data_IF_255061051261
#
_entry.id   IF_255061051261
#
_cell.length_a   1.000
_cell.length_b   1.000
_cell.length_c   1.000
_cell.angle_alpha   90.00
_cell.angle_beta   90.00
_cell.angle_gamma   90.00
#
_symmetry.space_group_name_H-M   'P 1'
#
loop_
_entity.id
_entity.type
_entity.pdbx_description
1 polymer ?
#
# COMPACT_ATOMS: atom_id res chain seq x y z
N UNK A 1 -12.75 40.12 -25.50
CA UNK A 1 -13.25 39.51 -24.13
C UNK A 1 -13.22 37.97 -24.28
N UNK A 2 -11.97 37.55 -25.85
CA UNK A 2 -12.47 36.15 -25.63
C UNK A 2 -11.15 35.40 -25.38
N UNK A 3 -10.00 35.85 -25.07
CA UNK A 3 -8.77 35.52 -24.14
C UNK A 3 -8.74 35.14 -23.52
N UNK A 4 -9.16 35.36 -22.14
CA UNK A 4 -9.50 35.43 -20.76
C UNK A 4 -9.80 33.59 -20.74
N UNK A 5 -10.94 33.51 -21.49
CA UNK A 5 -11.67 31.94 -21.31
C UNK A 5 -10.64 31.03 -21.24
N UNK A 6 -9.99 31.09 -22.78
CA UNK A 6 -8.88 29.93 -23.09
C UNK A 6 -7.81 29.59 -21.91
N UNK A 7 -7.03 30.47 -20.99
CA UNK A 7 -6.43 30.75 -19.54
C UNK A 7 -7.08 29.85 -18.51
N UNK A 8 -8.18 30.26 -18.21
CA UNK A 8 -8.97 29.88 -17.45
C UNK A 8 -9.22 27.89 -17.75
N UNK A 9 -9.28 27.84 -18.53
CA UNK A 9 -8.93 26.16 -18.75
C UNK A 9 -7.90 25.46 -18.90
N UNK A 10 -7.01 25.84 -19.47
CA UNK A 10 -5.56 25.11 -18.84
C UNK A 10 -5.38 25.03 -17.33
N UNK A 11 -5.59 26.08 -16.51
CA UNK A 11 -5.30 25.54 -15.08
C UNK A 11 -6.19 24.55 -14.67
N UNK A 12 -7.11 24.54 -15.27
CA UNK A 12 -8.43 23.45 -14.77
C UNK A 12 -7.65 22.13 -14.91
N UNK A 13 -6.97 21.39 -15.75
CA UNK A 13 -6.41 20.85 -16.67
C UNK A 13 -5.31 19.97 -15.87
N UNK A 14 -4.47 20.95 -15.09
CA UNK A 14 -3.05 20.83 -14.38
C UNK A 14 -3.42 19.65 -12.96
N UNK A 15 -4.28 20.18 -12.42
CA UNK A 15 -4.82 19.16 -11.36
C UNK A 15 -5.50 17.93 -11.41
N UNK A 16 -5.16 17.11 -12.57
CA UNK A 16 -5.70 16.36 -12.79
C UNK A 16 -4.64 14.78 -12.87
N UNK A 17 -3.51 14.87 -12.64
CA UNK A 17 -2.54 13.77 -12.61
C UNK A 17 -1.45 14.17 -11.43
N UNK A 18 -2.41 13.73 -10.20
CA UNK A 18 -1.90 13.07 -9.19
C UNK A 18 -2.42 12.30 -8.10
N UNK A 19 -2.34 11.09 -8.64
CA UNK A 19 -2.51 9.87 -8.53
C UNK A 19 -2.10 9.35 -7.25
N UNK A 20 -3.02 9.83 -6.37
CA UNK A 20 -2.92 9.86 -4.72
C UNK A 20 -2.71 8.32 -4.97
N UNK A 21 -1.96 7.17 -5.32
CA UNK A 21 -1.30 6.30 -4.52
C UNK A 21 -1.16 6.45 -2.88
N UNK A 22 -1.79 6.06 -2.06
CA UNK A 22 -1.08 6.57 -0.94
C UNK A 22 -0.42 5.94 -0.13
N UNK A 23 1.09 6.33 -0.23
CA UNK A 23 2.43 6.41 0.02
C UNK A 23 2.41 6.29 1.11
N UNK A 24 2.12 4.54 1.33
CA UNK A 24 2.56 4.15 2.56
C UNK A 24 4.04 4.35 3.12
N UNK A 25 4.60 5.64 3.00
CA UNK A 25 5.91 6.26 3.59
C UNK A 25 6.48 5.98 4.66
N UNK A 26 5.65 5.53 5.73
CA UNK A 26 6.04 5.70 7.00
C UNK A 26 5.38 4.28 7.70
N UNK A 27 4.84 3.32 7.09
CA UNK A 27 4.27 2.22 7.48
C UNK A 27 5.21 1.09 7.45
N UNK A 28 5.91 0.75 8.64
CA UNK A 28 6.97 -0.53 9.05
C UNK A 28 5.81 -1.38 8.91
N UNK A 29 6.16 -2.77 8.38
CA UNK A 29 5.70 -3.63 8.26
C UNK A 29 6.75 -4.65 8.50
N UNK A 30 6.58 -5.87 9.81
CA UNK A 30 7.20 -6.43 9.84
C UNK A 30 6.70 -8.23 9.27
N UNK A 31 7.42 -9.07 9.49
CA UNK A 31 6.58 -10.60 9.26
C UNK A 31 6.99 -11.45 10.42
N UNK A 32 6.38 -12.08 10.70
CA UNK A 32 6.27 -12.69 11.81
C UNK A 32 5.64 -14.39 11.45
N UNK A 33 5.94 -15.58 12.17
CA UNK A 33 5.40 -16.65 12.08
C UNK A 33 4.70 -17.20 13.18
N UNK A 34 3.17 -17.24 12.50
CA UNK A 34 2.62 -18.13 13.76
C UNK A 34 2.03 -19.12 13.04
N UNK A 35 1.11 -20.18 13.74
CA UNK A 35 0.74 -21.04 13.51
C UNK A 35 0.92 -22.05 12.24
N UNK A 36 2.46 -21.58 11.57
CA UNK A 36 2.57 -22.08 10.17
C UNK A 36 2.22 -21.26 9.49
N UNK A 37 1.89 -20.28 9.60
CA UNK A 37 1.54 -18.73 8.50
C UNK A 37 2.29 -17.78 8.71
N UNK A 38 2.98 -17.03 7.47
CA UNK A 38 4.02 -15.89 7.72
C UNK A 38 2.72 -14.50 7.69
N UNK A 39 2.64 -13.72 8.67
CA UNK A 39 1.63 -12.66 8.75
C UNK A 39 2.27 -11.47 8.83
N UNK A 40 2.03 -10.68 8.62
CA UNK A 40 2.57 -8.80 8.24
C UNK A 40 2.12 -8.40 9.29
N UNK A 41 2.49 -7.72 10.36
CA UNK A 41 2.32 -6.77 11.46
C UNK A 41 2.87 -5.54 10.59
N UNK A 42 1.75 -4.62 11.15
CA UNK A 42 1.88 -3.31 11.02
C UNK A 42 2.44 -2.64 11.85
N UNK A 43 2.74 -1.60 12.39
CA UNK A 43 3.04 -0.71 13.77
C UNK A 43 2.01 -0.63 14.56
N UNK A 44 0.87 -0.12 13.86
CA UNK A 44 -0.40 -0.04 14.75
C UNK A 44 -1.57 -1.38 15.41
N UNK A 45 -0.83 -2.55 15.30
CA UNK A 45 -1.31 -3.24 15.46
C UNK A 45 -2.05 -4.39 14.80
N UNK A 46 -2.32 -3.85 13.23
CA UNK A 46 -3.08 -4.24 12.70
C UNK A 46 -2.06 -5.98 12.36
N UNK A 47 -3.15 -6.56 12.12
CA UNK A 47 -2.30 -8.43 11.58
C UNK A 47 -2.94 -8.83 10.44
N UNK A 48 -2.13 -9.05 9.16
CA UNK A 48 -2.91 -10.06 8.31
C UNK A 48 -2.34 -11.15 7.30
N UNK A 49 -2.70 -12.27 7.10
CA UNK A 49 -1.95 -12.73 6.65
C UNK A 49 -1.08 -12.81 5.32
N UNK A 50 -0.13 -13.14 4.98
CA UNK A 50 1.02 -12.65 3.85
C UNK A 50 0.22 -13.51 3.03
N UNK A 51 -0.32 -12.52 1.51
CA UNK A 51 -0.63 -13.30 0.34
C UNK A 51 0.10 -13.03 -0.66
N UNK A 52 0.17 -14.07 -2.15
CA UNK A 52 0.34 -13.46 -3.08
C UNK A 52 -0.48 -13.19 -4.72
N UNK A 53 0.07 -13.01 -5.78
CA UNK A 53 -1.49 -12.69 -6.46
C UNK A 53 -2.41 -13.27 -6.92
N UNK A 54 -2.49 -14.67 -6.42
CA UNK A 54 -3.17 -15.95 -6.47
C UNK A 54 -4.07 -16.12 -4.97
N UNK A 55 -3.95 -14.84 -4.32
CA UNK A 55 -4.51 -15.62 -3.00
C UNK A 55 -4.32 -16.95 -1.54
N UNK A 56 -3.10 -17.12 -2.48
CA UNK A 56 -2.24 -18.21 -1.42
C UNK A 56 -1.78 -17.63 -0.26
N UNK A 57 -1.80 -18.68 0.98
CA UNK A 57 -0.93 -17.84 1.86
C UNK A 57 0.52 -17.95 1.88
N UNK A 58 1.00 -17.59 2.43
CA UNK A 58 2.75 -18.34 2.55
C UNK A 58 2.35 -18.44 4.30
N UNK A 59 3.39 -19.81 3.79
CA UNK A 59 3.76 -20.84 5.06
C UNK A 59 5.39 -20.44 5.59
N UNK A 60 5.65 -21.02 6.79
CA UNK A 60 6.57 -20.71 7.56
C UNK A 60 6.87 -22.37 7.99
N UNK A 61 7.49 -22.65 8.43
CA UNK A 61 8.60 -23.34 9.67
C UNK A 61 8.35 -22.67 10.70
N UNK A 62 7.78 -23.16 11.86
CA UNK A 62 8.02 -22.54 13.12
C UNK A 62 8.88 -23.42 13.77
N UNK A 63 9.54 -23.72 12.98
CA UNK A 63 10.84 -24.34 13.95
C UNK A 63 12.17 -23.35 13.42
N UNK A 64 11.77 -22.61 12.58
CA UNK A 64 12.88 -21.73 12.51
C UNK A 64 13.14 -19.86 12.95
N UNK A 65 12.56 -20.06 14.24
CA UNK A 65 12.79 -18.45 15.13
C UNK A 65 13.75 -19.04 16.23
N UNK A 66 14.96 -18.63 16.76
CA UNK A 66 14.92 -18.81 18.01
C UNK A 66 14.54 -18.34 19.44
#
# INVERSE_FOLDING_TARGET
MKKIAVICTALLLAGCDGQTRAKFTDVRIAEICKGGVVYLVVNNGGITPKINGNYDVYTCNQSANP
#
